data_IF_815377384725
#
_entry.id   IF_815377384725
#
_cell.length_a   1.000
_cell.length_b   1.000
_cell.length_c   1.000
_cell.angle_alpha   90.00
_cell.angle_beta   90.00
_cell.angle_gamma   90.00
#
_symmetry.space_group_name_H-M   'P 1'
#
loop_
_entity.id
_entity.type
_entity.pdbx_description
1 polymer ?
#
# COMPACT_ATOMS: atom_id res chain seq x y z
N UNK A 1 -12.13 -3.91 -1.62
CA UNK A 1 -11.69 -2.78 -0.79
C UNK A 1 -12.69 -2.50 0.49
N UNK A 2 -12.01 -2.80 1.71
CA UNK A 2 -13.49 -2.71 2.48
C UNK A 2 -13.06 -1.74 4.00
N UNK A 3 -13.86 -0.26 3.74
CA UNK A 3 -13.56 0.52 4.76
C UNK A 3 -14.21 -0.02 6.23
N UNK A 4 -12.87 -0.42 7.48
CA UNK A 4 -13.43 -0.60 8.47
C UNK A 4 -13.53 0.89 9.85
N UNK A 5 -14.26 1.71 10.31
CA UNK A 5 -13.99 2.55 10.83
C UNK A 5 -12.57 3.44 10.44
N UNK A 6 -11.57 3.48 11.32
CA UNK A 6 -10.21 4.09 10.72
C UNK A 6 -9.38 3.73 10.58
N UNK A 7 -9.69 1.95 9.75
CA UNK A 7 -8.94 1.70 8.91
C UNK A 7 -9.53 1.03 7.51
N UNK A 8 -8.44 1.04 6.52
CA UNK A 8 -8.88 -0.34 5.58
C UNK A 8 -8.53 -1.63 5.04
N UNK A 9 -8.98 -1.99 5.15
CA UNK A 9 -8.38 -3.59 4.45
C UNK A 9 -8.97 -4.21 3.08
N UNK A 10 -7.39 -4.45 3.00
CA UNK A 10 -7.42 -4.85 1.44
C UNK A 10 -7.06 -6.42 1.21
N UNK A 11 -7.89 -6.61 0.66
CA UNK A 11 -8.01 -8.60 0.71
C UNK A 11 -7.58 -8.51 -0.99
N UNK A 12 -6.63 -9.23 -1.61
CA UNK A 12 -6.22 -9.22 -2.96
C UNK A 12 -5.97 -10.95 -3.05
N UNK A 13 -6.43 -11.62 -4.35
CA UNK A 13 -6.14 -13.06 -4.70
C UNK A 13 -5.25 -12.97 -5.74
N UNK A 14 -4.39 -13.24 -5.62
CA UNK A 14 -3.17 -13.89 -6.59
C UNK A 14 -3.18 -15.45 -7.38
N UNK A 15 -3.53 -15.80 -7.75
CA UNK A 15 -3.91 -17.10 -8.10
C UNK A 15 -4.38 -18.31 -7.71
N UNK A 16 -5.00 -17.59 -6.08
CA UNK A 16 -5.38 -18.37 -4.96
C UNK A 16 -5.10 -18.11 -3.93
N UNK A 17 -3.65 -17.36 -4.34
CA UNK A 17 -3.08 -16.87 -2.75
C UNK A 17 -3.45 -15.29 -2.12
N UNK A 18 -4.17 -15.70 -1.35
CA UNK A 18 -4.82 -14.79 -0.50
C UNK A 18 -4.18 -13.69 0.53
N UNK A 19 -3.56 -12.44 0.00
CA UNK A 19 -3.33 -11.60 0.61
C UNK A 19 -4.14 -10.51 1.20
N UNK A 20 -3.92 -10.19 2.73
CA UNK A 20 -4.65 -9.80 3.42
C UNK A 20 -3.81 -8.30 3.98
N UNK A 21 -4.06 -6.89 4.12
CA UNK A 21 -3.41 -5.88 4.45
C UNK A 21 -4.08 -4.83 4.53
N UNK A 22 -3.92 -4.52 5.90
CA UNK A 22 -4.94 -3.07 6.59
C UNK A 22 -4.03 -1.80 6.92
N UNK A 23 -4.60 -0.81 5.87
CA UNK A 23 -4.20 0.68 5.61
C UNK A 23 -4.67 1.28 6.85
N UNK A 24 -3.46 2.13 7.78
CA UNK A 24 -3.78 3.39 8.68
C UNK A 24 -3.54 4.93 8.70
N UNK A 25 -3.75 5.72 8.79
CA UNK A 25 -3.12 7.11 9.09
C UNK A 25 -2.18 6.57 10.20
N UNK A 26 -0.44 6.52 9.93
CA UNK A 26 0.35 6.64 10.97
C UNK A 26 0.28 7.80 12.32
N UNK A 27 0.53 6.76 13.39
CA UNK A 27 0.82 7.76 14.34
C UNK A 27 2.40 7.82 15.67
N UNK A 28 2.61 8.65 16.35
CA UNK A 28 4.17 8.26 16.90
C UNK A 28 4.80 8.09 16.36
N UNK A 29 5.53 7.18 16.12
CA UNK A 29 7.11 6.18 15.31
C UNK A 29 6.42 6.60 14.21
N UNK A 30 5.41 6.19 13.49
CA UNK A 30 5.10 6.94 12.24
C UNK A 30 4.26 7.61 11.92
N UNK A 31 4.67 8.91 12.06
CA UNK A 31 3.60 10.10 12.35
C UNK A 31 4.06 10.72 10.76
N UNK A 32 2.61 11.48 10.47
CA UNK A 32 3.20 11.65 8.98
C UNK A 32 3.32 10.47 7.93
N UNK A 33 2.93 9.18 8.01
CA UNK A 33 2.85 8.11 6.78
C UNK A 33 1.69 7.63 7.32
N UNK A 34 1.74 7.17 5.89
CA UNK A 34 0.51 6.07 5.49
C UNK A 34 1.08 4.68 6.46
N UNK A 35 0.47 4.46 6.81
CA UNK A 35 0.74 2.73 7.41
C UNK A 35 0.24 1.60 7.13
N UNK A 36 1.36 0.47 6.31
CA UNK A 36 0.16 -0.35 6.32
C UNK A 36 1.04 -1.69 6.89
N UNK A 37 -0.35 -2.51 6.97
CA UNK A 37 0.01 -4.01 8.22
C UNK A 37 -0.11 -4.84 7.38
N UNK A 38 0.54 -6.18 7.23
CA UNK A 38 0.52 -7.48 6.97
C UNK A 38 1.17 -8.17 8.22
N UNK A 39 0.69 -9.26 8.84
CA UNK A 39 1.01 -10.18 9.79
C UNK A 39 1.83 -9.15 10.77
N UNK A 40 2.95 -9.48 11.10
CA UNK A 40 3.88 -9.48 11.83
C UNK A 40 4.39 -8.14 11.34
N UNK A 41 4.00 -7.67 10.12
CA UNK A 41 4.88 -6.63 9.97
C UNK A 41 4.17 -5.35 9.40
N UNK A 42 5.02 -4.18 9.57
CA UNK A 42 4.28 -3.11 9.63
C UNK A 42 5.29 -1.94 8.83
N UNK A 43 5.05 -1.16 7.75
CA UNK A 43 5.33 -0.72 6.58
C UNK A 43 4.85 0.96 6.76
N UNK A 44 5.56 1.76 7.45
CA UNK A 44 5.23 3.40 7.12
C UNK A 44 6.02 3.93 5.79
N UNK A 45 4.56 4.60 5.12
CA UNK A 45 5.34 4.71 3.59
C UNK A 45 4.63 6.38 3.53
N UNK A 46 5.91 7.51 2.83
CA UNK A 46 5.77 8.84 2.51
C UNK A 46 4.93 9.15 1.62
N UNK A 47 3.81 9.41 1.43
CA UNK A 47 3.59 9.48 -0.24
C UNK A 47 4.07 11.12 -0.72
N UNK A 48 4.74 11.17 -1.66
CA UNK A 48 5.43 11.84 -2.53
C UNK A 48 4.61 12.05 -4.06
N UNK A 49 3.96 13.28 -4.32
CA UNK A 49 3.58 13.31 -5.19
C UNK A 49 4.52 14.31 -6.00
N UNK A 50 4.69 13.89 -7.45
CA UNK A 50 5.41 13.97 -8.43
C UNK A 50 4.87 14.01 -9.99
N UNK A 51 4.82 14.70 -10.77
CA UNK A 51 4.88 14.90 -12.35
C UNK A 51 2.97 14.03 -12.42
N UNK A 52 2.43 14.27 -11.04
CA UNK A 52 0.93 13.49 -11.13
C UNK A 52 0.76 12.22 -10.96
N UNK A 53 1.96 11.54 -10.23
CA UNK A 53 2.37 10.22 -9.97
C UNK A 53 2.86 10.32 -8.75
N UNK A 54 1.76 9.62 -7.72
CA UNK A 54 1.90 9.69 -6.06
C UNK A 54 3.11 8.42 -6.12
N UNK A 55 3.88 8.34 -5.80
CA UNK A 55 5.06 7.40 -5.12
C UNK A 55 4.75 7.12 -3.75
N UNK A 56 4.69 5.80 -2.88
CA UNK A 56 4.17 5.24 -1.69
C UNK A 56 5.78 5.01 -1.61
N UNK A 57 6.86 5.78 -0.88
CA UNK A 57 8.06 5.94 -0.53
C UNK A 57 8.33 5.08 0.93
N UNK A 58 8.76 3.89 1.45
CA UNK A 58 9.27 3.18 2.58
C UNK A 58 10.34 4.14 3.51
N UNK A 59 10.12 4.30 4.86
CA UNK A 59 10.51 5.60 5.32
C UNK A 59 11.14 4.72 6.48
N UNK A 60 9.98 4.20 6.91
CA UNK A 60 10.10 3.37 8.22
C UNK A 60 9.26 1.99 8.79
N UNK A 61 9.72 0.94 9.48
CA UNK A 61 9.16 -0.55 9.39
C UNK A 61 9.27 -0.72 10.49
N UNK A 62 8.66 -2.21 10.79
CA UNK A 62 8.58 -2.41 12.09
C UNK A 62 8.03 -4.17 12.17
N UNK A 63 8.75 -5.11 12.51
CA UNK A 63 8.42 -6.60 12.86
C UNK A 63 8.14 -6.45 14.43
N UNK A 64 7.20 -7.66 14.37
CA UNK A 64 6.29 -7.71 15.61
C UNK A 64 6.33 -6.27 16.68
N UNK A 65 6.14 -5.32 16.07
CA UNK A 65 6.35 -3.86 16.71
C UNK A 65 7.94 -3.46 16.89
N UNK A 66 8.81 -4.35 17.22
CA UNK A 66 10.40 -3.79 17.01
C UNK A 66 10.48 -3.23 16.29
N UNK A 67 11.00 -1.41 15.98
CA UNK A 67 11.70 -0.97 14.88
C UNK A 67 12.68 -1.72 14.17
N UNK A 68 12.91 -1.65 12.70
CA UNK A 68 13.91 -2.15 11.84
C UNK A 68 14.92 -1.50 11.29
N UNK A 69 15.78 -1.63 10.95
CA UNK A 69 16.40 -0.79 10.40
C UNK A 69 16.29 -0.65 8.39
N UNK A 70 16.54 0.67 8.41
CA UNK A 70 16.11 0.71 7.00
C UNK A 70 16.76 0.58 5.87
N UNK A 71 17.50 -0.59 5.96
CA UNK A 71 18.45 -0.94 4.74
C UNK A 71 17.89 -2.31 4.74
N UNK A 72 16.95 -2.95 5.38
CA UNK A 72 16.02 -3.92 5.20
C UNK A 72 14.67 -4.10 5.17
N UNK A 73 14.60 -2.82 4.66
CA UNK A 73 12.80 -2.44 4.59
C UNK A 73 12.45 -3.15 3.06
N UNK A 74 11.54 -3.62 2.46
CA UNK A 74 11.13 -3.50 1.19
C UNK A 74 11.38 -2.48 0.35
N UNK A 75 12.18 -2.63 -0.51
CA UNK A 75 12.56 -1.58 -1.84
C UNK A 75 11.51 -1.70 -2.96
N UNK A 76 11.68 -0.94 -3.96
CA UNK A 76 10.93 -1.39 -5.14
C UNK A 76 10.13 -0.44 -5.77
N UNK A 77 9.22 -0.37 -6.97
CA UNK A 77 8.57 0.79 -7.12
C UNK A 77 6.65 1.17 -6.82
N UNK A 78 6.42 1.66 -5.99
CA UNK A 78 5.02 1.70 -5.63
C UNK A 78 4.59 2.89 -5.65
N UNK A 79 3.21 3.16 -7.36
CA UNK A 79 3.31 4.37 -7.88
C UNK A 79 1.28 4.19 -8.08
N UNK A 80 1.26 5.59 -7.74
CA UNK A 80 -0.05 5.78 -8.50
C UNK A 80 -0.69 6.34 -9.28
N UNK A 81 -1.01 6.53 -10.47
CA UNK A 81 -1.65 7.66 -11.45
C UNK A 81 -2.66 8.02 -12.02
N UNK A 82 -2.98 8.85 -12.46
CA UNK A 82 -4.46 9.13 -12.88
C UNK A 82 -4.27 8.90 -14.60
N UNK A 83 -4.93 8.27 -15.38
CA UNK A 83 -4.74 8.20 -16.81
C UNK A 83 -6.33 7.55 -17.71
N UNK A 84 -6.66 8.58 -18.23
CA UNK A 84 -7.88 7.94 -19.06
C UNK A 84 -9.04 7.51 -18.04
N UNK A 85 -9.38 8.67 -16.90
CA UNK A 85 -9.78 8.23 -15.67
C UNK A 85 -10.10 7.16 -15.15
N UNK A 86 -9.14 6.51 -14.99
CA UNK A 86 -8.58 4.95 -14.60
C UNK A 86 -7.61 5.38 -13.49
N UNK A 87 -7.89 5.16 -12.43
CA UNK A 87 -6.75 4.92 -11.22
C UNK A 87 -5.47 3.84 -11.53
N UNK A 88 -4.74 3.82 -12.04
CA UNK A 88 -3.20 3.00 -12.42
C UNK A 88 -2.92 3.12 -11.17
N UNK A 89 -2.28 1.75 -11.49
CA UNK A 89 -1.25 1.27 -10.23
C UNK A 89 -0.33 0.64 -10.58
N UNK A 90 1.14 0.41 -9.54
CA UNK A 90 2.37 -0.48 -10.14
C UNK A 90 2.68 -0.45 -8.96
N UNK A 91 3.10 -2.00 -8.49
CA UNK A 91 3.36 -2.05 -6.98
C UNK A 91 4.64 -3.18 -7.45
N UNK A 92 6.20 -2.91 -7.14
CA UNK A 92 6.78 -3.97 -7.16
C UNK A 92 7.90 -3.68 -5.65
N UNK A 93 7.52 -5.12 -4.90
CA UNK A 93 8.29 -5.14 -3.72
C UNK A 93 9.29 -5.97 -3.94
N UNK A 94 10.53 -5.26 -3.26
CA UNK A 94 11.67 -6.70 -2.83
C UNK A 94 12.33 -6.03 -1.72
N UNK A 95 12.74 -7.57 -1.29
CA UNK A 95 13.15 -7.49 0.15
C UNK A 95 14.87 -7.67 -0.09
N UNK A 96 16.19 -7.33 0.95
CA UNK A 96 17.42 -6.98 0.53
C UNK A 96 17.75 -8.53 1.04
N UNK A 97 17.14 -9.57 1.02
CA UNK A 97 17.80 -11.19 1.41
C UNK A 97 17.06 -11.63 0.78
N UNK A 98 15.43 -11.56 0.57
CA UNK A 98 14.90 -12.30 -0.43
C UNK A 98 14.83 -11.97 -1.83
N UNK A 99 15.13 -11.15 -2.27
CA UNK A 99 15.05 -10.64 -3.45
C UNK A 99 13.79 -10.17 -3.72
N UNK A 100 13.22 -10.40 -5.13
CA UNK A 100 12.03 -9.96 -5.79
C UNK A 100 11.38 -10.60 -4.75
N UNK A 101 9.61 -10.26 -4.57
CA UNK A 101 8.84 -10.53 -3.86
C UNK A 101 7.34 -10.95 -4.60
N UNK A 102 7.29 -9.61 -5.04
CA UNK A 102 6.16 -9.60 -6.27
C UNK A 102 6.33 -8.08 -7.30
N UNK A 103 5.89 -8.27 -8.02
CA UNK A 103 5.34 -7.40 -9.08
C UNK A 103 3.86 -7.67 -9.32
N UNK A 104 3.29 -6.45 -9.10
CA UNK A 104 2.25 -6.10 -10.11
C UNK A 104 1.49 -4.91 -10.62
N UNK A 105 0.75 -4.67 -11.49
CA UNK A 105 0.11 -3.63 -12.64
C UNK A 105 -1.21 -3.68 -12.53
N UNK A 106 -2.00 -2.99 -12.81
CA UNK A 106 -3.32 -2.99 -13.01
C UNK A 106 -4.06 -1.38 -12.73
N UNK A 107 -5.33 -1.43 -12.69
CA UNK A 107 -6.04 -0.28 -13.16
C UNK A 107 -7.38 -0.62 -12.81
N UNK A 108 -7.96 0.57 -11.70
CA UNK A 108 -9.09 0.63 -10.82
C UNK A 108 -10.16 1.73 -11.82
N UNK A 109 -11.64 0.83 -12.35
CA UNK A 109 -12.45 2.32 -12.54
C UNK A 109 -13.21 2.38 -11.27
N UNK A 110 -13.73 3.59 -11.18
CA UNK A 110 -14.98 4.30 -9.86
C UNK A 110 -16.00 3.34 -10.99
N UNK A 111 -16.35 2.51 -9.86
CA UNK A 111 -17.83 1.71 -10.15
C UNK A 111 -18.95 3.35 -9.21
N UNK A 112 -19.41 3.78 -9.75
CA UNK A 112 -20.01 4.29 -9.20
C UNK A 112 -21.83 4.27 -9.21
N UNK A 113 -21.74 3.18 -7.83
CA UNK A 113 -23.12 3.20 -7.63
C UNK A 113 -24.23 4.07 -6.99
N UNK A 114 -24.98 4.77 -8.78
CA UNK A 114 -26.05 5.77 -8.43
C UNK A 114 -26.90 5.36 -7.45
N UNK A 115 -27.38 5.20 -6.20
CA UNK A 115 -28.42 4.75 -5.01
C UNK A 115 -29.42 6.14 -6.03
N UNK A 116 -30.07 5.36 -6.92
CA UNK A 116 -31.38 6.07 -7.51
C UNK A 116 -32.58 5.87 -5.86
N UNK A 117 -32.31 6.83 -5.02
CA UNK A 117 -33.87 6.84 -4.22
C UNK A 117 -35.01 7.34 -5.07
N UNK A 118 -36.01 6.27 -5.10
CA UNK A 118 -37.40 6.84 -5.89
C UNK A 118 -38.36 7.07 -5.16
#
# INVERSE_FOLDING_TARGET
MQRTGKFEVWKRDFDGHTFASEMTVGKGYFSQLICERFGPFKFGMGLVLDNATLHYVPRRWTLLGIPMPKFLAPTGKMIETVLDDKFNFHVEVVLPVVGHIVTYQGWLKEHTQVVVNS
#
